data_IF_415128818262
#
_entry.id   IF_415128818262
#
_cell.length_a   1.000
_cell.length_b   1.000
_cell.length_c   1.000
_cell.angle_alpha   90.00
_cell.angle_beta   90.00
_cell.angle_gamma   90.00
#
_symmetry.space_group_name_H-M   'P 1'
#
loop_
_entity.id
_entity.type
_entity.pdbx_description
1 polymer ?
#
# COMPACT_ATOMS: atom_id res chain seq x y z
N UNK A 1 -10.41 -17.24 12.35
CA UNK A 1 -9.12 -16.34 11.89
C UNK A 1 -9.98 -15.21 11.56
N UNK A 2 -10.04 -14.02 11.76
CA UNK A 2 -10.74 -12.73 11.29
C UNK A 2 -9.90 -12.51 10.10
N UNK A 3 -10.37 -12.49 9.11
CA UNK A 3 -9.83 -11.85 7.76
C UNK A 3 -9.53 -10.36 7.69
N UNK A 4 -10.40 -9.48 8.50
CA UNK A 4 -9.84 -7.90 8.84
C UNK A 4 -9.20 -8.02 9.84
N UNK A 5 -8.54 -8.86 10.74
CA UNK A 5 -7.54 -8.92 11.69
C UNK A 5 -6.01 -8.28 10.70
N UNK A 6 -5.52 -6.69 11.31
CA UNK A 6 -4.13 -6.88 11.25
C UNK A 6 -3.03 -7.57 11.35
N UNK A 7 -3.55 -8.68 12.80
CA UNK A 7 -2.54 -9.14 13.26
C UNK A 7 -1.92 -10.65 12.22
N UNK A 8 -2.81 -11.15 11.65
CA UNK A 8 -2.98 -12.25 11.02
C UNK A 8 -2.37 -12.09 9.66
N UNK A 9 -1.73 -13.13 9.04
CA UNK A 9 -1.36 -13.21 7.44
C UNK A 9 -2.54 -14.30 6.69
N UNK A 10 -2.97 -13.72 5.68
CA UNK A 10 -3.64 -14.92 4.78
C UNK A 10 -2.66 -16.24 4.35
N UNK A 11 -2.41 -17.35 4.71
CA UNK A 11 -1.17 -18.50 4.19
C UNK A 11 -1.16 -18.84 2.56
N UNK A 12 0.28 -18.43 2.17
CA UNK A 12 -0.12 -18.43 0.83
C UNK A 12 -0.17 -19.92 0.19
N UNK A 13 -0.61 -21.33 1.02
CA UNK A 13 -0.71 -22.56 0.71
C UNK A 13 -1.96 -22.04 0.28
N UNK A 14 -3.03 -21.60 0.64
CA UNK A 14 -4.75 -20.98 0.69
C UNK A 14 -4.84 -19.80 -0.55
N UNK A 15 -3.75 -19.05 -0.43
CA UNK A 15 -4.07 -17.66 -1.12
C UNK A 15 -3.09 -17.60 -1.52
N UNK A 16 -2.43 -17.95 -2.73
CA UNK A 16 -0.97 -18.44 -3.88
C UNK A 16 -0.86 -16.43 -4.16
N UNK A 17 0.28 -15.83 -4.30
CA UNK A 17 0.88 -14.85 -4.74
C UNK A 17 0.40 -14.71 -6.06
N UNK A 18 0.18 -13.42 -6.40
CA UNK A 18 -0.23 -13.38 -8.08
C UNK A 18 0.88 -12.24 -8.51
N UNK A 19 1.63 -12.10 -9.47
CA UNK A 19 2.21 -11.24 -10.09
C UNK A 19 1.46 -10.03 -10.35
N UNK A 20 1.54 -8.47 -10.40
CA UNK A 20 0.64 -7.37 -10.79
C UNK A 20 1.69 -6.71 -11.62
N UNK A 21 3.19 -6.58 -11.10
CA UNK A 21 3.40 -5.48 -11.82
C UNK A 21 4.87 -5.03 -11.12
N UNK A 22 5.66 -4.26 -11.94
CA UNK A 22 7.67 -4.17 -11.20
C UNK A 22 6.99 -2.27 -10.83
N UNK A 23 7.78 -1.88 -9.88
CA UNK A 23 8.17 -0.67 -9.65
C UNK A 23 9.51 0.21 -9.30
N UNK A 24 10.32 1.00 -10.05
CA UNK A 24 11.68 1.54 -9.89
C UNK A 24 11.87 2.68 -9.93
N UNK A 25 12.20 3.36 -8.61
CA UNK A 25 13.10 4.53 -7.87
C UNK A 25 13.94 5.23 -8.85
N UNK A 26 14.04 5.95 -9.58
CA UNK A 26 15.29 6.11 -10.61
C UNK A 26 15.62 7.86 -10.16
N UNK A 27 15.39 8.58 -9.25
CA UNK A 27 15.33 9.85 -9.49
C UNK A 27 15.39 10.52 -7.80
N UNK A 28 16.48 11.45 -7.23
CA UNK A 28 16.30 11.54 -5.81
C UNK A 28 15.66 13.11 -5.85
N UNK A 29 15.01 13.63 -5.05
CA UNK A 29 14.76 14.85 -4.47
C UNK A 29 15.73 15.88 -4.76
N UNK A 30 15.15 16.82 -5.57
CA UNK A 30 16.07 18.42 -5.39
C UNK A 30 16.48 18.85 -4.62
N UNK A 31 14.58 19.28 -4.18
CA UNK A 31 14.64 19.95 -2.43
C UNK A 31 13.87 19.26 -1.36
N UNK A 32 14.79 18.37 -0.73
CA UNK A 32 14.23 17.60 0.43
C UNK A 32 13.11 18.09 1.39
N UNK A 33 13.09 19.78 1.66
CA UNK A 33 12.07 19.89 2.58
C UNK A 33 10.76 20.12 1.90
N UNK A 34 10.95 20.21 0.80
CA UNK A 34 9.82 20.68 -0.25
C UNK A 34 9.00 18.98 -1.05
N UNK A 35 10.03 17.95 -0.72
CA UNK A 35 9.39 16.58 -1.94
C UNK A 35 9.11 15.87 -0.78
N UNK A 36 10.48 15.76 0.50
CA UNK A 36 9.88 14.75 1.52
C UNK A 36 9.72 15.07 2.70
N UNK A 37 9.80 16.43 3.41
CA UNK A 37 9.27 16.47 4.47
C UNK A 37 7.55 17.29 4.31
N UNK A 38 7.48 17.82 3.42
CA UNK A 38 6.39 17.96 3.05
C UNK A 38 4.79 17.36 2.70
N UNK A 39 6.02 16.09 1.94
CA UNK A 39 5.12 15.10 1.37
C UNK A 39 3.80 14.47 2.34
N UNK A 40 2.62 14.50 1.63
CA UNK A 40 1.39 13.76 2.36
C UNK A 40 0.97 12.23 1.80
N UNK A 41 1.02 11.49 2.52
CA UNK A 41 0.25 10.08 1.98
C UNK A 41 -1.22 9.82 3.36
N UNK A 42 -2.19 9.31 2.30
CA UNK A 42 -3.05 9.25 2.76
C UNK A 42 -4.01 8.31 2.03
N UNK A 43 -4.15 6.89 2.84
CA UNK A 43 -4.90 6.05 2.55
C UNK A 43 -6.22 5.88 2.44
N UNK A 44 -6.71 7.12 2.71
CA UNK A 44 -8.23 7.56 2.08
C UNK A 44 -8.39 8.29 0.64
N UNK A 45 -7.00 8.10 -0.01
CA UNK A 45 -7.02 8.47 -1.50
C UNK A 45 -7.05 7.49 -2.38
N UNK A 46 -7.70 6.92 -2.95
CA UNK A 46 -7.76 5.83 -3.65
C UNK A 46 -8.91 6.47 -4.96
N UNK A 47 -8.30 5.65 -6.20
CA UNK A 47 -8.58 5.96 -7.14
C UNK A 47 -10.01 4.67 -7.62
N UNK A 48 -11.27 5.09 -8.24
CA UNK A 48 -11.87 3.85 -9.17
C UNK A 48 -11.46 2.70 -9.53
N UNK A 49 -11.95 1.89 -8.31
CA UNK A 49 -11.95 0.01 -8.36
C UNK A 49 -10.51 -0.27 -7.21
N UNK A 50 -10.45 0.72 -5.98
CA UNK A 50 -9.67 0.27 -4.85
C UNK A 50 -10.70 1.04 -3.70
N UNK A 51 -11.26 0.13 -2.92
CA UNK A 51 -11.82 0.48 -2.03
C UNK A 51 -11.69 -0.19 -0.65
N UNK A 52 -11.77 0.27 0.51
CA UNK A 52 -11.23 0.16 1.88
C UNK A 52 -12.15 -1.03 2.31
N UNK A 53 -11.51 -1.91 3.33
CA UNK A 53 -12.71 -2.86 3.94
C UNK A 53 -12.67 -2.73 4.88
N UNK A 54 -13.31 -3.78 6.00
CA UNK A 54 -14.09 -3.16 7.21
C UNK A 54 -13.15 -3.59 8.41
N UNK A 55 -11.51 -3.22 8.24
CA UNK A 55 -10.59 -3.56 9.49
C UNK A 55 -11.11 -2.39 10.31
N UNK A 56 -10.86 -2.59 10.94
CA UNK A 56 -11.03 -1.19 12.71
C UNK A 56 -10.49 -0.62 12.95
#
# INVERSE_FOLDING_TARGET
>A
INVFDLTHIWPHKQFPLRKIGEFELNENPMNYFAEVEQIAFNPAHMPPGIEPSADP
#
